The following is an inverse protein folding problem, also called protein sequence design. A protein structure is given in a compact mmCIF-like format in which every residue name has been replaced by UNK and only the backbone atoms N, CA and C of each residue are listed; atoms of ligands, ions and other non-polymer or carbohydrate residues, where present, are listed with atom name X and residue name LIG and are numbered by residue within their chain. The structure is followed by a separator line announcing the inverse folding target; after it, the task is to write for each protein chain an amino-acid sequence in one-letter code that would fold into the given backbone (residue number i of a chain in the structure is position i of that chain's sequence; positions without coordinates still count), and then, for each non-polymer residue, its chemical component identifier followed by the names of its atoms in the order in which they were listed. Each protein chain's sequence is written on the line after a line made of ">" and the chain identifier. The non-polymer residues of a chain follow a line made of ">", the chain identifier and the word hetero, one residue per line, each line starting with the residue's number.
data_IF_810886405476
#
_entry.id   IF_810886405476
#
_cell.length_a   1.000
_cell.length_b   1.000
_cell.length_c   1.000
_cell.angle_alpha   90.00
_cell.angle_beta   90.00
_cell.angle_gamma   90.00
#
_symmetry.space_group_name_H-M   'P 1'
#
loop_
_entity.id
_entity.type
_entity.pdbx_description
1 polymer ?
#
# COMPACT_ATOMS: atom_id res chain seq x y z
N UNK A 1 6.11 36.60 5.69
CA UNK A 1 5.97 35.07 5.38
C UNK A 1 4.63 34.73 4.99
N UNK A 2 4.70 34.13 3.93
CA UNK A 2 3.44 33.48 3.32
C UNK A 2 3.02 32.91 4.18
N UNK A 3 1.96 32.68 4.83
CA UNK A 3 0.75 31.36 5.50
C UNK A 3 0.87 30.49 5.03
N UNK A 4 1.46 29.41 4.96
CA UNK A 4 1.92 27.96 4.54
C UNK A 4 0.49 27.15 4.38
N UNK A 5 -0.29 26.86 3.20
CA UNK A 5 -1.38 25.97 3.22
C UNK A 5 -1.13 24.97 3.48
N UNK A 6 -2.35 23.81 3.90
CA UNK A 6 -2.00 23.19 3.99
C UNK A 6 -1.96 22.05 2.46
N UNK A 7 -2.06 22.74 1.51
CA UNK A 7 -2.17 22.16 0.27
C UNK A 7 -0.61 22.04 -0.14
N UNK A 8 -0.05 23.29 0.17
CA UNK A 8 1.67 23.50 0.11
C UNK A 8 2.14 22.88 0.45
N UNK A 9 2.14 22.55 1.87
CA UNK A 9 3.07 21.42 3.08
C UNK A 9 2.80 20.10 2.55
N UNK A 10 1.53 19.64 1.76
CA UNK A 10 1.29 18.41 1.11
C UNK A 10 1.76 17.71 0.02
N UNK A 11 1.89 18.97 -1.03
CA UNK A 11 3.22 18.66 -1.69
C UNK A 11 4.40 18.40 -1.47
N UNK A 12 5.02 19.10 -0.79
CA UNK A 12 6.52 19.20 0.01
C UNK A 12 6.94 19.05 1.12
N UNK A 13 6.11 18.39 1.48
CA UNK A 13 6.69 17.48 2.71
C UNK A 13 7.02 16.16 2.04
N UNK A 14 8.53 16.16 2.83
CA UNK A 14 8.86 14.33 2.39
C UNK A 14 8.56 13.37 3.39
N UNK A 15 8.27 13.45 4.97
CA UNK A 15 7.51 11.97 5.28
C UNK A 15 5.94 11.46 4.65
N UNK A 16 5.23 12.35 3.86
CA UNK A 16 4.48 11.62 2.98
C UNK A 16 4.96 10.93 1.79
N UNK A 17 4.89 9.56 1.76
CA UNK A 17 4.59 9.06 0.29
C UNK A 17 3.78 9.61 -0.73
N UNK A 18 3.87 9.67 -1.81
CA UNK A 18 3.15 10.06 -2.79
C UNK A 18 1.64 9.46 -3.16
N UNK A 19 1.42 8.06 -2.27
CA UNK A 19 0.09 7.51 -2.08
C UNK A 19 -0.61 8.68 -0.86
N UNK A 20 0.39 9.24 -0.10
CA UNK A 20 -0.62 9.33 1.05
C UNK A 20 -0.58 11.01 1.05
N UNK A 21 0.30 11.29 -0.09
CA UNK A 21 -0.15 13.02 -0.36
C UNK A 21 -1.20 13.02 -1.53
N UNK A 22 -1.32 11.60 -1.99
CA UNK A 22 -3.00 11.76 -2.97
C UNK A 22 -3.88 11.90 -1.99
N UNK A 23 -3.87 10.92 -0.92
CA UNK A 23 -5.41 10.92 -0.23
C UNK A 23 -5.52 11.82 0.50
N UNK A 24 -4.25 12.81 0.55
CA UNK A 24 -4.45 13.84 1.69
C UNK A 24 -5.64 15.05 0.30
N UNK A 25 -4.71 15.17 -0.82
CA UNK A 25 -5.16 15.54 -1.81
C UNK A 25 -6.77 15.60 -2.11
N UNK A 26 -7.00 14.13 -1.86
CA UNK A 26 -8.69 13.95 -2.32
C UNK A 26 -9.70 14.45 -0.87
N UNK A 27 -8.70 13.94 -0.07
CA UNK A 27 -9.89 14.53 1.60
C UNK A 27 -9.89 16.30 1.52
N UNK A 28 -9.19 16.49 1.78
CA UNK A 28 -8.89 18.22 1.72
C UNK A 28 -9.65 18.53 0.29
N UNK A 29 -10.20 17.92 -1.05
CA UNK A 29 -10.45 18.34 -1.62
C UNK A 29 -12.07 17.76 -1.83
N UNK A 30 -12.86 17.83 -0.43
CA UNK A 30 -13.69 17.03 -0.16
C UNK A 30 -14.16 15.72 -1.00
N UNK A 31 -13.65 14.79 -1.29
CA UNK A 31 -14.22 13.74 -2.28
C UNK A 31 -14.37 12.55 -1.07
N UNK A 32 -13.44 12.55 -0.23
CA UNK A 32 -13.63 11.26 1.07
C UNK A 32 -13.67 12.32 2.50
N UNK A 33 -15.02 11.55 3.11
CA UNK A 33 -15.35 12.38 4.31
C UNK A 33 -14.27 12.10 5.47
N UNK A 34 -13.84 10.76 5.08
CA UNK A 34 -12.31 10.53 5.86
C UNK A 34 -11.51 9.92 5.34
N UNK A 35 -10.10 9.76 5.02
CA UNK A 35 -9.05 9.51 5.50
C UNK A 35 -7.99 9.00 6.07
N UNK A 36 -7.15 7.52 5.96
CA UNK A 36 -5.91 7.38 6.81
C UNK A 36 -4.85 7.89 6.10
N UNK A 37 -3.97 8.49 6.65
CA UNK A 37 -2.27 8.64 6.11
C UNK A 37 -1.34 8.31 6.95
N UNK A 38 -0.27 7.57 6.57
CA UNK A 38 0.86 8.00 6.94
C UNK A 38 1.96 8.89 6.90
N UNK A 39 2.59 9.49 7.90
CA UNK A 39 3.46 10.25 8.22
C UNK A 39 4.75 10.02 8.85
N UNK A 40 5.65 9.63 7.80
CA UNK A 40 6.99 9.22 8.18
C UNK A 40 8.11 10.20 8.63
N UNK A 41 8.47 10.13 10.19
CA UNK A 41 9.51 11.00 10.51
C UNK A 41 11.03 10.25 10.27
N UNK A 42 12.11 11.30 10.15
CA UNK A 42 13.40 11.01 10.31
C UNK A 42 14.38 12.59 10.69
N UNK A 43 14.83 12.05 10.83
CA UNK A 43 16.05 12.82 11.04
C UNK A 43 16.15 14.47 10.50
N UNK A 44 15.35 14.49 9.22
CA UNK A 44 15.26 15.33 8.22
C UNK A 44 14.62 15.80 8.40
N UNK A 45 13.46 15.34 8.89
CA UNK A 45 11.86 15.75 8.77
C UNK A 45 11.29 15.91 10.43
N UNK A 46 11.98 16.09 11.26
CA UNK A 46 11.34 16.14 12.53
C UNK A 46 10.49 17.44 12.78
N UNK A 47 10.18 18.45 12.11
CA UNK A 47 9.68 19.47 12.31
C UNK A 47 8.08 19.29 11.72
N UNK A 48 7.83 18.20 10.47
CA UNK A 48 7.10 17.84 9.64
C UNK A 48 5.46 17.45 10.87
N UNK A 49 5.84 16.84 11.81
CA UNK A 49 4.81 16.37 12.93
C UNK A 49 4.06 17.42 13.42
N UNK A 50 4.78 18.37 13.90
CA UNK A 50 3.96 19.37 14.62
C UNK A 50 3.75 20.68 13.74
N UNK A 51 4.50 20.48 12.33
CA UNK A 51 4.04 21.53 10.94
C UNK A 51 2.80 21.11 10.69
N UNK A 52 2.35 19.65 10.55
CA UNK A 52 1.16 18.94 9.82
C UNK A 52 0.12 19.33 10.79
N UNK A 53 0.46 19.25 12.38
CA UNK A 53 -1.04 19.17 13.68
C UNK A 53 -1.45 20.48 13.75
N UNK A 54 -0.53 21.27 13.42
CA UNK A 54 -0.72 22.42 12.97
C UNK A 54 -1.85 23.02 12.22
N UNK A 55 -1.37 22.62 11.15
CA UNK A 55 -2.08 23.26 9.66
C UNK A 55 -3.24 22.49 9.74
N UNK A 56 -3.92 21.45 10.76
CA UNK A 56 -4.43 20.38 10.23
C UNK A 56 -6.12 20.94 11.55
N UNK A 57 -4.85 21.54 12.86
CA UNK A 57 -5.75 22.55 13.43
C UNK A 57 -6.46 23.95 12.97
N UNK A 58 -5.51 23.93 11.94
CA UNK A 58 -5.91 25.60 11.49
C UNK A 58 -7.07 25.74 10.56
N UNK A 59 -7.17 24.22 9.91
CA UNK A 59 -8.29 24.15 8.92
C UNK A 59 -9.44 23.26 9.53
N UNK A 60 -9.17 23.43 10.95
CA UNK A 60 -10.27 22.81 11.66
C UNK A 60 -10.74 21.09 11.10
N UNK A 61 -9.76 20.70 10.89
CA UNK A 61 -9.77 19.26 10.43
C UNK A 61 -9.43 18.23 11.81
N UNK A 62 -10.63 17.48 11.89
CA UNK A 62 -10.58 16.42 13.17
C UNK A 62 -9.70 15.29 13.02
N UNK A 63 -8.77 15.06 13.84
CA UNK A 63 -8.08 13.70 13.64
C UNK A 63 -7.75 12.81 14.90
N UNK A 64 -7.14 11.72 14.91
CA UNK A 64 -6.93 10.93 15.37
C UNK A 64 -5.23 10.29 15.35
N UNK A 65 -4.63 10.64 16.33
CA UNK A 65 -2.89 10.21 15.99
C UNK A 65 -2.61 8.47 16.57
N UNK A 66 -2.54 8.01 15.76
CA UNK A 66 -1.62 6.53 16.50
C UNK A 66 -0.81 6.18 17.24
N UNK A 67 -0.48 5.82 17.99
CA UNK A 67 1.29 5.47 18.81
C UNK A 67 2.39 4.93 17.69
N UNK A 68 3.14 6.17 17.71
CA UNK A 68 4.79 5.93 16.72
C UNK A 68 4.97 4.57 16.58
N UNK A 69 5.46 4.27 15.51
CA UNK A 69 5.54 3.09 14.98
C UNK A 69 7.59 2.98 14.29
N UNK A 70 8.18 2.31 14.84
CA UNK A 70 9.41 2.13 13.53
C UNK A 70 9.64 1.73 12.15
N UNK A 71 10.02 2.49 11.57
CA UNK A 71 10.03 1.70 10.33
C UNK A 71 11.30 1.52 9.61
N UNK A 72 11.85 0.39 9.56
CA UNK A 72 13.04 -0.18 8.19
C UNK A 72 12.94 0.31 6.77
N UNK A 73 14.15 0.05 6.27
CA UNK A 73 14.39 0.28 4.81
C UNK A 73 15.35 -0.93 4.76
N UNK A 74 15.46 -1.74 3.52
CA UNK A 74 16.68 -2.07 3.14
C UNK A 74 17.54 -1.06 2.62
N UNK A 75 18.53 -1.08 3.78
CA UNK A 75 19.96 0.02 3.15
C UNK A 75 20.85 -0.79 2.39
N UNK A 76 21.21 -1.68 2.16
CA UNK A 76 22.10 -2.76 1.71
C UNK A 76 21.98 -4.08 1.52
N UNK A 77 22.75 -4.62 0.37
CA UNK A 77 22.38 -5.91 0.18
C UNK A 77 23.94 -6.40 0.09
N UNK A 78 24.30 -7.65 0.83
CA UNK A 78 25.93 -7.83 0.90
C UNK A 78 25.84 -9.50 0.80
N UNK A 79 26.07 -10.32 -0.11
CA UNK A 79 26.42 -12.02 0.23
C UNK A 79 24.55 -12.49 -0.07
N UNK A 80 24.86 -13.18 0.71
CA UNK A 80 22.98 -13.64 1.30
C UNK A 80 22.74 -12.58 2.51
N UNK A 81 23.09 -11.94 2.20
CA UNK A 81 22.29 -10.64 3.09
C UNK A 81 21.73 -9.37 3.27
N UNK A 82 20.26 -9.39 3.64
CA UNK A 82 19.42 -8.30 3.34
C UNK A 82 19.49 -7.36 4.49
N UNK A 83 20.29 -6.48 4.07
CA UNK A 83 20.38 -5.43 6.02
C UNK A 83 19.18 -4.43 5.68
N UNK A 84 18.60 -4.29 6.83
CA UNK A 84 17.13 -3.88 7.35
C UNK A 84 17.90 -2.60 8.48
N UNK A 85 17.74 -1.10 8.22
CA UNK A 85 18.07 -0.38 9.65
C UNK A 85 16.91 0.65 9.86
N UNK A 86 16.47 0.85 11.00
CA UNK A 86 15.37 1.64 11.50
C UNK A 86 15.73 3.06 10.62
N UNK A 87 15.07 3.76 9.64
CA UNK A 87 15.08 5.39 9.26
C UNK A 87 14.19 6.18 10.21
N UNK A 88 13.39 5.61 11.09
CA UNK A 88 12.58 6.43 12.00
C UNK A 88 11.63 6.31 11.93
N UNK A 89 10.77 6.84 12.43
CA UNK A 89 8.96 6.15 13.49
C UNK A 89 8.19 6.61 11.93
N UNK A 90 6.76 6.14 12.25
CA UNK A 90 5.60 6.37 11.43
C UNK A 90 4.69 6.48 12.29
N UNK A 91 3.30 7.83 11.95
CA UNK A 91 2.90 7.75 12.75
C UNK A 91 1.17 7.97 11.63
N UNK A 92 0.21 7.11 12.04
CA UNK A 92 -1.33 7.27 11.50
C UNK A 92 -1.73 7.97 12.08
N UNK A 93 -2.68 8.99 11.12
CA UNK A 93 -3.94 9.66 11.17
C UNK A 93 -4.81 9.42 10.58
N UNK A 94 -5.92 9.39 11.34
CA UNK A 94 -7.14 9.25 10.63
C UNK A 94 -7.88 10.52 10.94
N UNK A 95 -8.32 11.00 9.57
CA UNK A 95 -8.86 12.40 9.65
C UNK A 95 -10.57 12.40 9.12
N UNK A 96 -11.26 13.59 9.68
CA UNK A 96 -12.59 13.17 9.34
C UNK A 96 -13.00 14.77 8.84
N UNK A 97 -13.66 15.14 8.06
CA UNK A 97 -14.85 16.11 7.84
C UNK A 97 -15.06 16.85 9.04
N UNK A 98 -15.23 15.82 9.43
CA UNK A 98 -16.58 16.44 10.63
C UNK A 98 -16.72 15.25 11.80
N UNK A 99 -17.80 16.13 13.40
CA UNK A 99 -17.97 15.26 14.44
C UNK A 99 -18.82 14.25 13.76
N UNK A 100 -19.87 14.33 13.15
CA UNK A 100 -20.40 13.02 12.69
C UNK A 100 -19.51 11.97 12.16
N UNK A 101 -18.56 12.13 10.87
CA UNK A 101 -17.57 11.43 10.44
C UNK A 101 -16.85 11.03 11.53
N UNK A 102 -16.63 11.53 12.01
CA UNK A 102 -15.97 10.92 13.84
C UNK A 102 -16.85 10.48 14.30
N UNK A 103 -17.75 10.59 14.98
CA UNK A 103 -18.80 9.59 15.77
C UNK A 103 -19.24 8.10 15.03
N UNK A 104 -19.15 8.17 13.41
CA UNK A 104 -19.00 7.28 12.61
C UNK A 104 -18.13 5.93 12.95
N UNK A 105 -16.97 6.83 12.67
CA UNK A 105 -15.34 6.30 13.18
C UNK A 105 -15.67 5.08 14.49
N UNK A 106 -15.82 6.11 15.51
CA UNK A 106 -15.93 5.60 16.82
C UNK A 106 -16.86 3.94 17.07
N UNK A 107 -18.31 3.97 16.23
CA UNK A 107 -18.86 3.47 16.29
C UNK A 107 -18.17 2.08 15.72
N UNK A 108 -17.30 2.73 14.31
CA UNK A 108 -16.91 1.22 13.73
C UNK A 108 -15.85 0.81 14.81
N UNK A 109 -14.73 1.48 15.37
CA UNK A 109 -13.76 0.93 16.37
C UNK A 109 -14.71 0.10 17.49
N UNK A 110 -16.02 0.77 17.88
CA UNK A 110 -16.71 -0.66 18.56
C UNK A 110 -17.44 -1.36 18.29
N UNK A 111 -17.60 -1.74 16.65
CA UNK A 111 -18.57 -2.87 16.05
C UNK A 111 -17.01 -3.57 16.21
N UNK A 112 -15.82 -3.31 16.04
CA UNK A 112 -14.20 -3.99 15.73
C UNK A 112 -14.28 -4.60 16.58
N UNK A 113 -14.10 -4.04 18.09
CA UNK A 113 -13.96 -4.65 19.43
C UNK A 113 -15.46 -5.96 19.60
N UNK A 114 -16.28 -5.55 19.91
CA UNK A 114 -17.13 -6.41 19.54
C UNK A 114 -17.55 -7.32 18.85
N UNK A 115 -16.42 -7.71 17.79
CA UNK A 115 -16.67 -8.70 16.82
C UNK A 115 -17.39 -8.95 15.80
N UNK A 116 -17.89 -7.54 15.92
CA UNK A 116 -19.29 -7.71 15.04
C UNK A 116 -18.20 -7.24 13.31
N UNK A 117 -18.25 -8.36 12.83
CA UNK A 117 -17.07 -7.43 11.49
C UNK A 117 -17.63 -6.93 10.42
N UNK A 118 -18.64 -7.58 10.41
CA UNK A 118 -19.54 -7.79 9.05
C UNK A 118 -20.47 -6.21 9.07
N UNK A 119 -20.96 -5.63 10.06
CA UNK A 119 -21.77 -4.49 10.76
C UNK A 119 -20.59 -3.42 10.67
N UNK A 120 -19.21 -4.17 11.28
CA UNK A 120 -17.95 -2.91 11.35
C UNK A 120 -17.46 -2.66 9.58
N UNK A 121 -17.57 -3.55 8.86
CA UNK A 121 -16.94 -3.69 7.45
C UNK A 121 -18.19 -2.58 6.81
N UNK A 122 -19.40 -2.55 7.04
CA UNK A 122 -20.74 -1.64 6.13
C UNK A 122 -20.53 -0.16 6.37
N UNK A 123 -19.81 0.10 7.88
CA UNK A 123 -19.76 1.28 8.35
C UNK A 123 -18.41 1.99 7.93
N UNK A 124 -17.46 0.96 8.05
CA UNK A 124 -15.77 1.27 7.16
C UNK A 124 -15.85 1.76 5.76
N UNK A 125 -17.08 0.97 5.38
CA UNK A 125 -17.35 1.21 3.74
C UNK A 125 -17.64 2.58 3.34
N UNK A 126 -18.89 3.00 4.28
CA UNK A 126 -19.67 4.31 4.38
C UNK A 126 -18.73 5.43 4.60
N UNK A 127 -17.77 5.54 5.25
CA UNK A 127 -17.06 6.31 6.23
C UNK A 127 -15.63 6.77 4.86
N UNK A 128 -15.02 5.76 4.42
CA UNK A 128 -14.30 6.08 3.08
C UNK A 128 -14.67 6.06 1.92
N UNK A 129 -15.81 5.94 1.92
CA UNK A 129 -17.06 6.23 0.51
C UNK A 129 -16.49 4.62 -0.83
N UNK A 130 -16.91 3.25 -0.62
CA UNK A 130 -16.60 2.76 -0.98
C UNK A 130 -17.80 2.18 -1.48
N UNK A 131 -17.82 1.45 -2.95
CA UNK A 131 -18.55 1.43 -3.29
C UNK A 131 -19.68 0.08 -2.59
N UNK A 132 -20.98 -0.01 -2.48
CA UNK A 132 -21.56 -0.83 -1.71
C UNK A 132 -21.53 -2.13 -1.99
N UNK A 133 -21.04 -2.51 -3.84
CA UNK A 133 -21.44 -3.45 -4.48
C UNK A 133 -19.72 -4.07 -3.82
N UNK A 134 -18.59 -3.73 -3.82
CA UNK A 134 -17.38 -3.45 -3.15
C UNK A 134 -17.36 -4.20 -2.08
N UNK A 135 -17.94 -3.32 -0.54
CA UNK A 135 -18.02 -3.95 0.81
C UNK A 135 -18.94 -4.94 0.21
N UNK A 136 -20.06 -5.34 -0.44
CA UNK A 136 -20.67 -6.61 -0.13
C UNK A 136 -19.41 -8.07 -0.80
N UNK A 137 -19.04 -7.73 -2.24
CA UNK A 137 -17.86 -8.07 -2.41
C UNK A 137 -16.38 -8.94 -1.33
N UNK A 138 -16.36 -7.59 -0.61
CA UNK A 138 -15.49 -8.38 0.04
C UNK A 138 -15.79 -9.35 1.69
N UNK A 139 -17.45 -8.79 2.16
CA UNK A 139 -17.60 -9.66 2.89
C UNK A 139 -18.11 -11.10 2.27
N UNK A 140 -18.39 -11.04 1.18
CA UNK A 140 -18.65 -12.65 0.59
C UNK A 140 -17.00 -13.60 0.28
N UNK A 141 -15.75 -12.82 0.32
CA UNK A 141 -14.46 -13.68 -0.34
C UNK A 141 -13.89 -13.85 1.56
N UNK A 142 -13.97 -14.81 1.87
CA UNK A 142 -13.63 -15.11 2.76
C UNK A 142 -13.06 -16.28 2.28
N UNK A 143 -11.90 -17.01 3.02
CA UNK A 143 -11.02 -17.80 2.66
C UNK A 143 -11.58 -19.16 2.00
N UNK A 144 -12.93 -19.53 2.46
CA UNK A 144 -13.54 -20.86 1.85
C UNK A 144 -14.68 -20.36 0.55
N UNK A 145 -15.13 -18.95 0.17
CA UNK A 145 -14.98 -18.87 -1.17
C UNK A 145 -14.26 -18.30 -1.91
N UNK A 146 -12.99 -17.97 -1.61
CA UNK A 146 -11.71 -17.35 -1.83
C UNK A 146 -11.40 -19.24 -3.01
N UNK A 147 -11.31 -19.75 -2.03
CA UNK A 147 -10.43 -21.12 -1.96
C UNK A 147 -11.94 -22.11 -3.75
N UNK A 148 -12.78 -21.73 -3.43
CA UNK A 148 -13.88 -22.38 -4.37
C UNK A 148 -14.28 -21.78 -5.25
N UNK A 149 -13.54 -20.43 -5.57
CA UNK A 149 -13.74 -19.49 -6.81
C UNK A 149 -12.59 -19.38 -7.59
N UNK A 150 -11.48 -19.55 -6.96
CA UNK A 150 -10.52 -18.93 -7.89
C UNK A 150 -9.64 -20.09 -7.69
N UNK A 151 -8.67 -20.24 -9.06
CA UNK A 151 -7.00 -20.61 -8.59
C UNK A 151 -6.62 -19.51 -7.99
N UNK A 152 -5.22 -20.52 -7.54
CA UNK A 152 -3.64 -19.44 -7.17
C UNK A 152 -4.18 -18.11 -7.91
N UNK A 153 -3.63 -18.38 -9.44
CA UNK A 153 -3.09 -17.45 -10.83
C UNK A 153 -4.19 -16.47 -10.76
N UNK A 154 -5.38 -17.05 -10.89
CA UNK A 154 -6.20 -16.18 -11.26
C UNK A 154 -6.95 -14.85 -9.82
N UNK A 155 -6.70 -15.55 -8.75
CA UNK A 155 -7.00 -14.79 -7.17
C UNK A 155 -6.05 -13.60 -7.09
N UNK A 156 -4.83 -13.86 -7.37
CA UNK A 156 -3.55 -12.97 -7.40
C UNK A 156 -3.31 -11.92 -8.43
N UNK A 157 -3.50 -12.71 -9.85
CA UNK A 157 -4.04 -11.93 -11.25
C UNK A 157 -4.59 -11.05 -10.89
N UNK A 158 -6.05 -11.07 -10.11
CA UNK A 158 -7.00 -9.81 -10.22
C UNK A 158 -6.99 -8.93 -9.61
N UNK A 159 -5.95 -9.33 -8.30
CA UNK A 159 -5.37 -8.56 -7.91
C UNK A 159 -4.42 -7.25 -8.11
N UNK A 160 -3.66 -7.78 -8.71
CA UNK A 160 -2.47 -7.13 -9.65
C UNK A 160 -3.48 -6.65 -10.80
N UNK A 161 -4.29 -6.53 -11.51
CA UNK A 161 -4.90 -6.28 -12.98
C UNK A 161 -5.79 -5.10 -12.12
N UNK A 162 -6.60 -5.05 -10.62
CA UNK A 162 -6.97 -3.93 -10.00
C UNK A 162 -6.07 -2.97 -9.82
N UNK A 163 -5.41 -3.57 -9.02
CA UNK A 163 -4.13 -2.23 -8.52
C UNK A 163 -3.43 -1.15 -10.10
N UNK A 164 -3.35 -2.40 -11.25
CA UNK A 164 -2.69 -1.57 -12.01
C UNK A 164 -4.22 -0.67 -12.66
N UNK A 165 -5.64 -0.94 -12.99
CA UNK A 165 -6.35 -0.39 -13.83
C UNK A 165 -7.05 0.94 -12.79
N UNK A 166 -6.75 0.88 -11.44
CA UNK A 166 -7.40 1.62 -10.77
C UNK A 166 -6.30 2.30 -9.44
N UNK A 167 -4.96 2.86 -9.90
CA UNK A 167 -3.58 3.35 -8.93
C UNK A 167 -4.75 4.11 -7.80
N UNK A 168 -5.96 5.26 -8.11
CA UNK A 168 -6.54 6.08 -7.26
C UNK A 168 -7.23 5.68 -6.04
N UNK A 169 -7.19 4.41 -5.82
CA UNK A 169 -8.28 3.68 -5.27
C UNK A 169 -7.21 2.88 -4.04
N UNK A 170 -8.18 2.96 -2.85
CA UNK A 170 -7.71 2.69 -1.70
C UNK A 170 -7.95 1.43 -1.05
N UNK A 171 -8.69 0.21 -1.96
CA UNK A 171 -9.51 -0.51 -1.69
C UNK A 171 -10.04 -1.55 -3.04
N UNK A 172 -9.73 -2.95 -2.61
CA UNK A 172 -10.31 -3.96 -3.37
C UNK A 172 -11.67 -3.51 -4.19
N UNK A 173 -11.56 -3.43 -5.41
CA UNK A 173 -12.84 -3.16 -6.14
C UNK A 173 -13.52 -5.07 -6.56
N UNK A 174 -15.03 -4.78 -6.32
CA UNK A 174 -15.51 -6.07 -6.89
C UNK A 174 -15.30 -6.94 -8.24
N UNK A 175 -14.17 -6.10 -8.46
CA UNK A 175 -14.26 -6.95 -9.96
C UNK A 175 -13.26 -6.06 -11.01
N UNK A 176 -12.86 -6.30 -11.85
CA UNK A 176 -11.36 -5.56 -12.62
C UNK A 176 -12.58 -4.84 -13.37
N UNK A 177 -13.85 -4.79 -13.76
CA UNK A 177 -14.94 -4.44 -14.38
C UNK A 177 -15.55 -3.40 -13.86
N UNK A 178 -15.46 -3.12 -12.05
CA UNK A 178 -16.34 -2.33 -11.62
C UNK A 178 -16.61 -0.84 -12.15
N UNK A 179 -17.47 -0.55 -12.74
CA UNK A 179 -18.28 0.69 -13.08
C UNK A 179 -18.40 1.37 -12.08
N UNK A 180 -18.45 1.84 -11.25
CA UNK A 180 -18.74 2.41 -9.94
C UNK A 180 -17.12 2.85 -9.48
N UNK A 181 -16.35 2.05 -9.16
CA UNK A 181 -14.99 2.07 -9.02
C UNK A 181 -14.26 2.84 -10.21
N UNK A 182 -14.75 2.42 -11.35
CA UNK A 182 -13.99 3.19 -12.71
C UNK A 182 -14.34 5.00 -12.53
N UNK A 183 -15.68 5.14 -12.49
CA UNK A 183 -16.37 6.69 -12.37
C UNK A 183 -15.47 7.21 -11.46
N UNK A 184 -15.14 6.45 -9.95
CA UNK A 184 -14.61 7.14 -8.80
C UNK A 184 -13.07 7.22 -9.19
N UNK A 185 -12.29 6.51 -10.10
CA UNK A 185 -10.90 6.49 -9.73
C UNK A 185 -10.57 7.72 -11.05
N UNK A 186 -12.18 7.80 -11.53
CA UNK A 186 -12.00 9.03 -13.13
C UNK A 186 -11.98 10.33 -12.34
N UNK A 187 -12.60 10.01 -11.81
CA UNK A 187 -13.11 11.58 -10.36
C UNK A 187 -11.76 11.61 -9.76
N UNK A 188 -11.32 10.94 -9.32
CA UNK A 188 -10.07 10.88 -8.37
C UNK A 188 -8.80 11.54 -8.86
N UNK A 189 -8.40 11.02 -10.36
CA UNK A 189 -7.38 11.20 -11.38
C UNK A 189 -7.47 12.48 -11.83
N UNK A 190 -9.03 13.44 -11.96
CA UNK A 190 -9.53 14.48 -12.69
C UNK A 190 -8.58 15.58 -11.70
N UNK A 191 -8.91 15.68 -10.31
CA UNK A 191 -8.98 16.10 -9.15
C UNK A 191 -7.52 16.42 -8.44
N UNK A 192 -6.68 15.03 -8.76
CA UNK A 192 -5.50 15.11 -8.25
C UNK A 192 -4.83 16.21 -9.68
N UNK A 193 -4.92 15.52 -10.71
CA UNK A 193 -4.25 15.94 -11.88
C UNK A 193 -4.82 18.35 -12.15
N UNK A 194 -6.24 18.40 -11.95
CA UNK A 194 -6.28 19.64 -11.43
C UNK A 194 -5.49 20.29 -9.84
N UNK A 195 -5.50 19.90 -9.29
CA UNK A 195 -5.00 20.61 -7.89
C UNK A 195 -3.80 20.22 -7.50
N UNK A 196 -2.81 19.49 -8.09
CA UNK A 196 -1.17 18.70 -8.08
C UNK A 196 -1.19 18.18 -9.10
N UNK A 197 -0.89 19.29 -9.87
CA UNK A 197 -0.79 18.80 -11.78
C UNK A 197 1.27 18.19 -11.39
N UNK A 198 1.85 18.71 -10.38
CA UNK A 198 2.97 17.90 -10.49
C UNK A 198 3.08 17.09 -9.68
N UNK A 199 2.45 16.42 -8.75
CA UNK A 199 2.13 15.10 -7.80
C UNK A 199 1.57 14.19 -8.69
N UNK A 200 0.66 14.51 -9.73
CA UNK A 200 -0.12 13.90 -11.29
C UNK A 200 1.02 13.34 -11.65
N UNK A 201 2.01 14.16 -11.64
CA UNK A 201 3.19 13.96 -13.15
C UNK A 201 4.25 12.81 -12.39
N UNK A 202 4.60 13.14 -11.53
CA UNK A 202 5.27 12.29 -10.46
C UNK A 202 4.83 11.05 -10.08
N UNK A 203 3.34 10.67 -10.15
CA UNK A 203 3.14 9.21 -9.30
C UNK A 203 2.57 8.33 -11.02
N UNK A 204 2.24 9.15 -12.05
CA UNK A 204 1.63 8.46 -13.37
C UNK A 204 2.80 8.35 -14.39
N UNK A 205 4.19 8.89 -13.82
CA UNK A 205 5.71 8.69 -14.43
C UNK A 205 6.07 7.19 -14.60
N UNK A 206 6.53 6.79 -15.68
CA UNK A 206 6.66 5.61 -16.14
C UNK A 206 8.05 5.47 -16.01
N UNK A 207 8.76 4.50 -15.25
CA UNK A 207 9.90 4.43 -15.49
C UNK A 207 10.39 2.87 -15.75
N UNK A 208 11.25 2.75 -16.47
CA UNK A 208 11.83 1.71 -17.07
C UNK A 208 13.09 1.25 -16.89
N UNK A 209 13.59 0.13 -16.86
CA UNK A 209 15.13 0.19 -16.10
C UNK A 209 15.10 -1.31 -16.50
N UNK A 210 16.60 -2.15 -16.34
CA UNK A 210 16.49 -3.09 -16.42
C UNK A 210 17.74 -3.62 -14.99
N UNK A 211 17.05 -4.80 -14.54
CA UNK A 211 18.20 -4.78 -13.31
C UNK A 211 17.91 -6.58 -12.77
N UNK A 212 18.94 -6.95 -11.74
CA UNK A 212 18.58 -7.99 -11.18
C UNK A 212 17.68 -7.78 -9.79
N UNK A 213 16.77 -8.78 -10.13
CA UNK A 213 16.11 -8.97 -8.88
C UNK A 213 16.29 -10.39 -8.00
N UNK A 214 15.92 -10.45 -6.81
CA UNK A 214 16.25 -11.82 -6.03
C UNK A 214 15.27 -11.78 -5.36
N UNK A 215 14.31 -13.48 -5.87
CA UNK A 215 13.45 -14.06 -5.11
C UNK A 215 13.25 -14.28 -3.64
N UNK A 216 12.52 -13.24 -3.33
CA UNK A 216 12.51 -13.65 -1.19
C UNK A 216 11.63 -14.77 -1.11
N UNK A 217 10.28 -14.14 -0.79
CA UNK A 217 8.94 -14.91 0.00
C UNK A 217 8.28 -15.07 -1.06
N UNK A 218 7.27 -16.31 -1.04
CA UNK A 218 6.02 -16.33 -1.58
C UNK A 218 4.88 -15.99 -0.62
N UNK A 219 3.68 -15.35 -1.46
CA UNK A 219 2.69 -14.58 -1.01
C UNK A 219 1.99 -15.90 -1.21
N UNK A 220 1.06 -16.28 0.30
CA UNK A 220 0.21 -16.92 0.87
C UNK A 220 -1.05 -16.47 1.18
N UNK A 221 -2.24 -17.12 1.15
CA UNK A 221 -3.12 -17.00 2.23
C UNK A 221 -3.46 -17.94 2.82
N UNK A 222 -2.73 -18.29 4.19
CA UNK A 222 -2.81 -19.32 5.35
C UNK A 222 -3.68 -19.07 6.40
N UNK A 223 -4.56 -19.60 6.72
CA UNK A 223 -5.18 -20.22 7.84
C UNK A 223 -4.80 -21.54 8.90
N UNK A 224 -4.10 -21.12 10.30
CA UNK A 224 -3.50 -21.71 10.98
C UNK A 224 -2.48 -22.35 10.59
N UNK A 225 -1.97 -21.52 9.62
CA UNK A 225 -0.60 -22.01 9.19
C UNK A 225 -0.23 -22.82 7.94
N UNK A 226 -1.69 -23.12 7.21
CA UNK A 226 -1.48 -24.16 6.14
C UNK A 226 -2.56 -23.25 4.91
N UNK A 227 -1.46 -23.26 3.86
CA UNK A 227 -2.35 -22.96 2.60
C UNK A 227 -3.99 -23.14 2.56
N UNK A 228 -4.87 -21.62 1.62
CA UNK A 228 -6.06 -22.36 1.60
C UNK A 228 -6.14 -22.90 0.40
N UNK A 229 -5.23 -22.43 -0.56
CA UNK A 229 -5.10 -23.73 -1.96
C UNK A 229 -5.14 -25.30 -2.43
N UNK A 230 -6.10 -25.66 -2.39
CA UNK A 230 -5.83 -27.01 -3.26
C UNK A 230 -4.70 -27.43 -4.17
N UNK A 231 -4.45 -26.62 -5.06
CA UNK A 231 -3.73 -26.75 -5.99
C UNK A 231 -2.50 -25.47 -6.28
N UNK A 232 -1.87 -25.07 -6.57
CA UNK A 232 -0.59 -24.04 -6.75
C UNK A 232 -0.42 -24.36 -8.45
N UNK A 233 -0.98 -23.38 -8.98
CA UNK A 233 -1.20 -23.09 -10.57
C UNK A 233 -0.28 -22.18 -11.48
N UNK A 234 0.86 -21.45 -9.75
CA UNK A 234 1.53 -20.36 -10.33
C UNK A 234 1.93 -19.67 -8.63
N UNK A 235 2.75 -18.74 -9.22
CA UNK A 235 3.42 -18.17 -7.78
C UNK A 235 3.63 -16.86 -7.76
N UNK A 236 3.29 -16.26 -6.74
CA UNK A 236 3.32 -14.95 -6.02
C UNK A 236 4.62 -14.73 -5.28
N UNK A 237 5.66 -14.11 -6.17
CA UNK A 237 6.86 -13.84 -5.51
C UNK A 237 6.76 -12.21 -4.77
N UNK A 238 7.68 -12.17 -3.41
CA UNK A 238 7.95 -10.85 -3.36
C UNK A 238 9.16 -10.61 -3.90
N UNK A 239 9.52 -10.20 -4.54
CA UNK A 239 11.02 -9.93 -5.19
C UNK A 239 11.63 -8.23 -5.22
N UNK A 240 12.87 -8.90 -4.69
CA UNK A 240 13.73 -7.29 -4.38
C UNK A 240 15.12 -6.83 -5.13
N UNK A 241 14.61 -5.72 -5.47
CA UNK A 241 15.88 -5.30 -6.01
C UNK A 241 17.32 -5.63 -5.61
N UNK A 242 18.10 -6.36 -6.00
CA UNK A 242 19.66 -6.45 -5.92
C UNK A 242 20.22 -4.92 -5.93
N UNK A 243 19.85 -4.46 -6.58
CA UNK A 243 20.99 -2.92 -6.50
C UNK A 243 19.68 -1.81 -6.46
N UNK A 244 19.68 -0.57 -5.63
CA UNK A 244 19.15 0.35 -5.22
C UNK A 244 18.67 1.27 -6.80
N UNK A 245 17.37 1.68 -6.96
CA UNK A 245 17.01 2.29 -7.81
C UNK A 245 16.64 3.67 -7.66
N UNK A 246 16.97 4.63 -8.08
CA UNK A 246 16.69 6.15 -7.34
C UNK A 246 17.04 6.16 -5.97
N UNK A 247 18.61 5.78 -5.69
CA UNK A 247 18.56 5.18 -4.22
C UNK A 247 17.94 5.13 -3.24
N UNK A 248 16.93 3.76 -4.38
CA UNK A 248 15.62 2.91 -2.72
C UNK A 248 15.80 1.74 -3.50
N UNK A 249 15.96 1.04 -2.41
CA UNK A 249 15.48 -0.75 -2.81
C UNK A 249 14.05 -0.71 -2.59
N UNK A 250 13.82 -1.39 -3.98
CA UNK A 250 12.38 -1.76 -3.81
C UNK A 250 12.15 -3.08 -3.86
N UNK A 251 10.68 -3.29 -3.26
CA UNK A 251 9.90 -4.95 -3.02
C UNK A 251 8.86 -5.16 -4.44
N UNK A 252 8.62 -6.00 -5.14
CA UNK A 252 7.52 -5.93 -6.09
C UNK A 252 6.83 -7.65 -5.74
N UNK A 253 5.60 -6.89 -5.85
CA UNK A 253 4.80 -8.71 -6.01
C UNK A 253 5.26 -8.93 -7.43
N UNK A 254 5.29 -10.34 -7.95
CA UNK A 254 5.90 -11.15 -9.25
C UNK A 254 4.90 -12.46 -9.05
N UNK A 255 4.28 -12.29 -10.02
CA UNK A 255 3.14 -13.26 -10.73
C UNK A 255 3.77 -14.27 -11.34
N UNK A 256 3.67 -15.32 -11.10
CA UNK A 256 4.79 -16.31 -12.15
C UNK A 256 3.92 -17.82 -12.40
N UNK A 257 4.09 -18.48 -13.62
CA UNK A 257 4.13 -19.69 -13.37
C UNK A 257 5.43 -20.78 -13.08
N UNK A 258 6.19 -19.85 -13.28
CA UNK A 258 7.49 -20.42 -13.39
C UNK A 258 7.49 -20.90 -11.61
N UNK A 259 8.18 -21.88 -11.15
CA UNK A 259 8.78 -21.91 -9.49
C UNK A 259 9.96 -21.41 -9.28
N UNK A 260 10.58 -20.80 -8.87
CA UNK A 260 11.89 -20.21 -7.89
C UNK A 260 12.09 -20.37 -6.52
N UNK A 261 12.95 -20.86 -6.47
CA UNK A 261 13.67 -20.79 -5.14
C UNK A 261 13.93 -19.66 -4.31
N UNK A 262 13.90 -19.52 -3.28
CA UNK A 262 14.34 -17.90 -2.47
C UNK A 262 15.79 -17.88 -2.44
N UNK A 263 16.30 -16.86 -2.83
CA UNK A 263 17.25 -16.50 -3.17
C UNK A 263 17.90 -16.67 -4.53
N UNK A 264 17.09 -16.74 -5.55
CA UNK A 264 17.22 -16.76 -7.17
C UNK A 264 17.35 -15.44 -7.48
N UNK A 265 18.46 -15.66 -8.17
CA UNK A 265 18.24 -14.48 -9.30
C UNK A 265 18.19 -14.19 -10.60
N UNK A 266 17.38 -13.41 -10.24
CA UNK A 266 16.45 -13.33 -12.20
C UNK A 266 17.15 -12.43 -12.83
N UNK A 267 17.55 -11.79 -14.10
CA UNK A 267 17.31 -10.80 -14.70
C UNK A 267 16.66 -10.24 -15.34
N UNK A 268 15.81 -9.33 -14.77
CA UNK A 268 14.53 -8.45 -15.29
C UNK A 268 14.45 -7.20 -16.32
N UNK A 269 13.57 -6.76 -16.57
CA UNK A 269 13.03 -5.72 -17.40
C UNK A 269 12.15 -5.30 -16.60
N UNK A 270 12.28 -4.21 -15.82
CA UNK A 270 11.05 -3.80 -14.79
C UNK A 270 10.27 -2.40 -15.50
N UNK A 271 9.29 -2.15 -15.66
CA UNK A 271 8.46 -1.05 -15.80
C UNK A 271 7.56 -0.43 -14.77
N UNK A 272 7.88 0.33 -13.66
CA UNK A 272 7.08 0.69 -12.50
C UNK A 272 6.17 2.12 -12.99
N UNK A 273 5.07 1.98 -12.22
CA UNK A 273 3.94 2.65 -12.74
C UNK A 273 3.11 2.76 -11.53
N UNK A 274 2.98 4.50 -10.76
CA UNK A 274 1.75 4.37 -9.93
C UNK A 274 2.63 3.27 -8.63
N UNK A 275 2.08 2.79 -8.05
CA UNK A 275 2.66 2.06 -6.95
C UNK A 275 2.38 0.23 -7.51
N UNK A 276 2.41 0.26 -8.46
CA UNK A 276 2.84 -1.47 -9.28
C UNK A 276 4.02 -1.43 -10.06
N UNK A 277 4.69 -2.52 -10.40
CA UNK A 277 5.94 -2.91 -11.74
C UNK A 277 5.41 -3.89 -12.36
N UNK A 278 5.50 -4.13 -13.64
CA UNK A 278 5.13 -5.08 -14.29
C UNK A 278 7.03 -5.41 -14.87
N UNK A 279 7.21 -6.71 -14.71
CA UNK A 279 8.02 -6.78 -14.73
C UNK A 279 8.37 -8.27 -15.64
N UNK A 280 9.39 -8.26 -16.23
CA UNK A 280 9.74 -9.67 -17.61
C UNK A 280 11.28 -10.06 -17.35
N UNK A 281 11.14 -11.05 -16.88
CA UNK A 281 12.02 -12.05 -16.33
C UNK A 281 12.72 -12.47 -17.89
N UNK A 282 13.93 -12.18 -18.04
CA UNK A 282 14.80 -12.79 -19.51
C UNK A 282 15.10 -14.06 -18.67
N UNK A 283 16.47 -14.46 -18.06
CA UNK A 283 16.43 -15.19 -17.36
C UNK A 283 17.31 -15.54 -15.66
N UNK A 284 17.05 -17.02 -15.60
CA UNK A 284 18.05 -16.72 -14.24
C UNK A 284 19.28 -16.98 -14.41
N UNK A 285 20.27 -16.07 -13.16
CA UNK A 285 21.40 -15.89 -13.28
C UNK A 285 22.49 -16.32 -12.38
N UNK A 286 21.31 -17.02 -11.28
CA UNK A 286 22.17 -17.92 -10.51
C UNK A 286 21.07 -17.89 -9.01
N UNK A 287 21.72 -18.38 -8.12
CA UNK A 287 21.15 -18.56 -6.37
C UNK A 287 21.74 -18.24 -5.24
N UNK A 288 21.07 -17.54 -4.61
CA UNK A 288 21.62 -17.28 -3.28
C UNK A 288 21.23 -18.18 -2.41
N UNK A 289 22.11 -18.63 -2.12
CA UNK A 289 22.30 -19.89 -0.86
C UNK A 289 21.54 -19.42 0.74
N UNK A 290 20.75 -19.39 1.26
CA UNK A 290 20.25 -19.24 2.99
C UNK A 290 20.32 -17.55 2.61
N UNK A 291 19.31 -17.22 1.93
CA UNK A 291 19.74 -15.62 1.67
C UNK A 291 18.50 -15.11 3.07
N UNK A 292 18.99 -14.21 4.26
CA UNK A 292 18.65 -13.95 5.43
C UNK A 292 18.50 -12.40 5.52
N UNK A 293 17.30 -11.55 6.28
CA UNK A 293 16.96 -10.34 6.55
C UNK A 293 17.41 -10.30 7.93
N UNK A 294 18.65 -9.27 8.04
CA UNK A 294 19.01 -8.54 9.17
C UNK A 294 18.08 -7.53 9.94
N UNK A 295 17.33 -7.59 10.59
CA UNK A 295 16.77 -6.69 11.11
C UNK A 295 17.15 -6.13 12.74
N UNK A 296 16.80 -4.90 12.87
CA UNK A 296 17.01 -4.58 14.15
C UNK A 296 15.92 -4.47 15.08
N UNK A 297 14.66 -4.78 14.47
CA UNK A 297 13.37 -4.72 15.06
C UNK A 297 12.59 -5.88 14.20
N UNK A 298 12.80 -7.19 15.02
CA UNK A 298 11.88 -7.90 14.59
C UNK A 298 10.69 -8.06 14.46
N UNK A 299 10.60 -8.61 13.16
CA UNK A 299 8.91 -8.54 13.32
C UNK A 299 8.33 -8.77 14.41
N UNK A 300 7.63 -8.02 15.35
CA UNK A 300 6.87 -8.76 16.64
C UNK A 300 5.58 -9.25 16.60
N UNK A 301 5.40 -10.73 16.66
CA UNK A 301 4.35 -11.20 16.40
C UNK A 301 4.50 -12.52 14.71
N UNK A 302 5.20 -12.44 14.15
CA UNK A 302 5.66 -13.92 13.38
C UNK A 302 6.60 -15.17 13.70
N UNK A 303 5.83 -15.68 14.75
CA UNK A 303 6.91 -17.07 14.79
C UNK A 303 7.24 -17.69 13.45
N UNK A 304 8.00 -17.66 13.52
CA UNK A 304 9.14 -18.32 12.45
C UNK A 304 8.34 -20.25 12.48
#
# INVERSE_FOLDING_TARGET
>A
MSKETLYTFITIADGFDIKEKLKLVLFTAELKPSTYVILKINPESLDEKYRFEQLLRQNKILFSASRQKGYEEITKIKGNKIIWELKGIWIGYDLFKDKKTKKLFERYKNLISKQQIKKADLIGGKIYSYPSCCIKQYQKETSEYIKKHYTYYEFYKKLQDIDRKYPFIAYSPCSVKCKKTTALNKKYSNIIKKFTPELWQQYTKKDRFKTDIIVDEESDILIKGKTIWPERNAHEYDVILRKPHNNKYYLYAYLTKKNYEKGTILEASITQQYDYADIKVKKVKGIIKNLIHERKMPLIGRKY
#
